data_IF_995546472357
#
_entry.id   IF_995546472357
#
_cell.length_a   1.000
_cell.length_b   1.000
_cell.length_c   1.000
_cell.angle_alpha   90.00
_cell.angle_beta   90.00
_cell.angle_gamma   90.00
#
_symmetry.space_group_name_H-M   'P 1'
#
loop_
_entity.id
_entity.type
_entity.pdbx_description
1 polymer ?
#
# COMPACT_ATOMS: atom_id res chain seq x y z
N UNK A 1 -32.52 -10.01 5.24
CA UNK A 1 -32.18 -8.94 4.94
C UNK A 1 -31.66 -8.46 3.53
N UNK A 2 -32.27 -8.72 2.62
CA UNK A 2 -32.02 -8.50 1.37
C UNK A 2 -32.89 -7.41 0.47
N UNK A 3 -33.28 -6.61 0.68
CA UNK A 3 -34.70 -5.75 0.26
C UNK A 3 -34.83 -4.08 0.55
N UNK A 4 -33.67 -3.80 0.84
CA UNK A 4 -33.70 -2.28 1.42
C UNK A 4 -32.89 -1.62 0.49
N UNK A 5 -31.85 -2.16 -0.98
CA UNK A 5 -31.31 -1.20 -1.93
C UNK A 5 -32.03 -0.84 -3.02
N UNK A 6 -33.28 -1.59 -2.99
CA UNK A 6 -34.12 -1.11 -4.15
C UNK A 6 -35.01 0.03 -3.95
N UNK A 7 -35.04 0.91 -3.08
CA UNK A 7 -36.13 1.70 -2.97
C UNK A 7 -35.50 3.38 -2.60
N UNK A 8 -34.38 3.29 -3.25
CA UNK A 8 -33.26 4.84 -3.46
C UNK A 8 -33.40 5.38 -4.58
N UNK A 9 -34.37 6.39 -4.87
CA UNK A 9 -34.08 7.20 -6.56
C UNK A 9 -32.71 7.36 -7.17
N UNK A 10 -32.78 7.33 -7.73
CA UNK A 10 -31.71 7.29 -9.12
C UNK A 10 -30.88 8.33 -8.92
N UNK A 11 -30.93 9.24 -8.61
CA UNK A 11 -29.78 10.45 -7.88
C UNK A 11 -29.04 10.30 -7.37
N UNK A 12 -29.44 9.77 -6.41
CA UNK A 12 -28.81 9.21 -4.54
C UNK A 12 -27.91 8.21 -4.83
N UNK A 13 -28.07 7.20 -5.39
CA UNK A 13 -27.10 6.42 -5.85
C UNK A 13 -26.07 7.04 -6.99
N UNK A 14 -25.92 7.68 -7.50
CA UNK A 14 -24.78 8.07 -7.64
C UNK A 14 -23.86 8.94 -6.65
N UNK A 15 -24.42 9.75 -6.09
CA UNK A 15 -23.94 10.46 -5.25
C UNK A 15 -23.41 9.89 -4.13
N UNK A 16 -23.84 8.51 -3.89
CA UNK A 16 -23.32 7.20 -2.60
C UNK A 16 -22.21 6.62 -3.37
N UNK A 17 -21.84 6.55 -4.36
CA UNK A 17 -21.53 5.05 -5.64
C UNK A 17 -20.05 6.46 -5.85
N UNK A 18 -20.09 7.19 -5.94
CA UNK A 18 -18.87 8.51 -5.93
C UNK A 18 -18.51 8.74 -4.60
N UNK A 19 -19.18 9.22 -3.58
CA UNK A 19 -18.21 9.42 -2.02
C UNK A 19 -17.44 8.18 -1.94
N UNK A 20 -17.91 7.15 -2.49
CA UNK A 20 -17.26 5.05 -2.09
C UNK A 20 -16.33 5.33 -2.98
N UNK A 21 -16.39 5.86 -3.97
CA UNK A 21 -15.05 5.65 -4.72
C UNK A 21 -14.10 6.86 -5.00
N UNK A 22 -14.52 7.99 -4.18
CA UNK A 22 -13.50 8.90 -3.82
C UNK A 22 -12.91 8.16 -2.48
N UNK A 23 -13.15 7.62 -2.01
CA UNK A 23 -12.18 6.90 -0.66
C UNK A 23 -11.44 5.17 -1.24
N UNK A 24 -11.15 5.29 -2.25
CA UNK A 24 -10.23 4.00 -2.80
C UNK A 24 -9.20 4.18 -3.81
N UNK A 25 -8.37 5.57 -4.05
CA UNK A 25 -7.07 5.53 -4.49
C UNK A 25 -6.38 4.63 -3.76
N UNK A 26 -5.04 3.87 -3.53
CA UNK A 26 -3.95 4.01 -2.78
C UNK A 26 -3.40 5.07 -2.14
N UNK A 27 -3.63 5.28 -0.79
CA UNK A 27 -3.69 6.59 -0.34
C UNK A 27 -2.42 7.03 0.25
N UNK A 28 -2.20 8.06 0.94
CA UNK A 28 -0.86 8.74 1.22
C UNK A 28 -0.54 7.58 2.68
N UNK A 29 -1.52 6.77 3.25
CA UNK A 29 -1.26 5.93 4.12
C UNK A 29 -0.37 4.76 3.80
N UNK A 30 -0.46 4.15 2.36
CA UNK A 30 0.04 3.30 2.39
C UNK A 30 1.73 3.55 2.08
N UNK A 31 2.13 4.52 1.66
CA UNK A 31 3.65 5.30 2.20
C UNK A 31 3.57 5.46 2.94
N UNK A 32 3.22 6.06 3.96
CA UNK A 32 3.01 6.26 5.23
C UNK A 32 3.54 5.01 6.16
N UNK A 33 2.27 4.32 6.05
CA UNK A 33 2.97 2.80 6.44
C UNK A 33 4.33 2.43 6.63
N UNK A 34 4.28 2.94 4.95
CA UNK A 34 6.10 1.84 4.32
C UNK A 34 7.16 2.86 4.67
N UNK A 35 6.85 3.96 4.98
CA UNK A 35 7.89 4.73 5.62
C UNK A 35 8.25 4.84 7.05
N UNK A 36 7.64 4.64 7.95
CA UNK A 36 7.20 4.21 9.24
C UNK A 36 8.28 2.47 9.41
N UNK A 37 7.33 1.80 8.36
CA UNK A 37 7.82 0.13 8.70
C UNK A 37 9.33 0.16 8.13
N UNK A 38 10.00 1.17 6.96
CA UNK A 38 11.45 0.89 6.95
C UNK A 38 12.36 1.57 7.85
N UNK A 39 11.68 2.73 8.75
CA UNK A 39 12.23 3.42 9.27
C UNK A 39 13.06 1.93 10.60
N UNK A 40 11.79 1.50 10.94
CA UNK A 40 11.68 0.08 11.89
C UNK A 40 12.52 -0.81 11.54
N UNK A 41 12.89 -0.79 10.59
CA UNK A 41 13.66 -2.01 9.68
C UNK A 41 14.89 -2.05 9.57
N UNK A 42 14.92 -0.65 9.23
CA UNK A 42 16.65 0.07 9.17
C UNK A 42 17.14 0.11 10.35
N UNK A 43 16.46 0.55 11.29
CA UNK A 43 16.64 0.80 12.74
C UNK A 43 17.16 -0.92 12.95
N UNK A 44 16.36 -1.64 13.76
CA UNK A 44 16.16 -3.34 13.50
C UNK A 44 17.18 -3.90 12.89
N UNK A 45 17.64 -3.62 11.64
CA UNK A 45 18.87 -4.01 11.30
C UNK A 45 20.60 -3.40 11.80
N UNK A 46 20.20 -2.19 11.97
CA UNK A 46 21.34 -1.59 12.65
C UNK A 46 22.10 -1.63 13.68
N UNK A 47 20.66 -2.41 14.49
CA UNK A 47 20.70 -2.67 16.23
C UNK A 47 21.11 -4.37 16.39
N UNK A 48 20.86 -5.02 15.15
CA UNK A 48 21.37 -6.06 15.06
C UNK A 48 20.14 -7.21 15.61
N UNK A 49 19.14 -6.62 15.54
CA UNK A 49 17.63 -6.83 16.67
C UNK A 49 16.87 -7.74 16.09
N UNK A 50 16.56 -9.02 15.56
CA UNK A 50 16.09 -9.72 15.11
C UNK A 50 14.12 -9.48 14.67
N UNK A 51 13.75 -9.46 16.61
CA UNK A 51 12.70 -8.75 16.89
C UNK A 51 12.16 -7.48 16.60
N UNK A 52 12.94 -6.48 16.07
CA UNK A 52 12.87 -5.05 15.75
C UNK A 52 12.26 -5.11 14.20
N UNK A 53 13.06 -6.37 13.42
CA UNK A 53 13.34 -6.42 11.83
C UNK A 53 11.75 -6.70 12.47
N UNK A 54 11.51 -8.39 12.79
CA UNK A 54 10.15 -8.88 12.08
C UNK A 54 8.67 -7.85 13.00
N UNK A 55 9.24 -6.66 14.03
CA UNK A 55 7.60 -5.78 13.91
C UNK A 55 7.39 -5.33 12.87
N UNK A 56 8.77 -4.49 12.34
CA UNK A 56 8.73 -3.50 11.22
C UNK A 56 8.09 -4.36 10.13
N UNK A 57 8.42 -5.48 9.20
CA UNK A 57 7.67 -6.22 8.60
C UNK A 57 6.20 -6.42 8.52
N UNK A 58 5.58 -6.42 9.57
CA UNK A 58 4.50 -7.02 10.08
C UNK A 58 3.68 -5.37 9.36
N UNK A 59 4.21 -4.70 9.96
CA UNK A 59 3.40 -3.15 9.41
C UNK A 59 3.56 -2.84 7.71
N UNK A 60 4.44 -3.37 7.19
CA UNK A 60 4.38 -3.30 5.74
C UNK A 60 3.47 -3.43 5.07
N UNK A 61 2.77 -2.67 4.33
CA UNK A 61 1.84 -3.05 3.67
C UNK A 61 1.58 -3.72 2.18
N UNK A 62 2.54 -4.16 1.86
CA UNK A 62 3.68 -4.51 0.60
C UNK A 62 2.92 -5.82 -0.34
N UNK A 63 1.59 -5.98 0.82
CA UNK A 63 0.71 -7.24 0.15
C UNK A 63 -0.41 -7.18 -1.03
N UNK A 64 -0.83 -5.57 -0.80
CA UNK A 64 -1.78 -5.46 -1.77
C UNK A 64 -1.27 -4.63 -2.99
N UNK A 65 -0.17 -4.09 -3.57
CA UNK A 65 0.52 -4.11 -4.79
C UNK A 65 0.97 -5.45 -5.28
N UNK A 66 1.68 -6.58 -4.23
CA UNK A 66 1.79 -7.97 -5.16
C UNK A 66 0.53 -8.05 -5.53
N UNK A 67 -0.72 -8.57 -4.60
CA UNK A 67 -2.20 -9.06 -5.20
C UNK A 67 -2.36 -7.87 -6.33
N UNK A 68 -2.36 -7.29 -6.27
CA UNK A 68 -2.47 -6.15 -7.49
C UNK A 68 -2.23 -6.85 -8.70
N UNK A 69 -0.45 -7.14 -8.84
CA UNK A 69 0.07 -7.67 -9.68
C UNK A 69 -0.29 -8.97 -10.45
N UNK A 70 -0.44 -10.08 -9.37
CA UNK A 70 -1.26 -10.95 -9.44
C UNK A 70 -2.73 -11.13 -10.48
N UNK A 71 -3.59 -10.59 -9.39
CA UNK A 71 -4.84 -9.80 -10.29
C UNK A 71 -4.62 -9.60 -11.45
N UNK A 72 -4.07 -8.95 -11.62
CA UNK A 72 -3.83 -8.31 -13.52
C UNK A 72 -2.97 -9.13 -14.50
N UNK A 73 -2.53 -10.19 -13.77
CA UNK A 73 -1.64 -11.36 -14.61
C UNK A 73 -3.08 -12.10 -15.08
N UNK A 74 -4.08 -12.81 -13.85
CA UNK A 74 -5.07 -13.53 -13.70
C UNK A 74 -5.89 -12.98 -14.87
N UNK A 75 -6.27 -11.53 -15.00
CA UNK A 75 -7.24 -11.25 -15.83
C UNK A 75 -6.67 -10.83 -16.91
N UNK A 76 -5.43 -10.94 -17.39
CA UNK A 76 -4.80 -10.52 -18.46
C UNK A 76 -5.14 -8.63 -18.70
N UNK A 77 -5.08 -7.86 -17.64
CA UNK A 77 -5.23 -6.14 -17.97
C UNK A 77 -3.42 -5.84 -17.56
N UNK A 78 -2.88 -5.73 -19.24
CA UNK A 78 -1.77 -5.20 -19.05
C UNK A 78 -1.70 -4.09 -18.41
N UNK A 79 -2.93 -2.68 -18.34
CA UNK A 79 -3.20 -1.75 -17.66
C UNK A 79 -2.55 -1.61 -16.08
N UNK A 80 -3.66 -2.71 -15.44
CA UNK A 80 -3.43 -2.91 -14.30
C UNK A 80 -1.84 -3.67 -13.68
N UNK A 81 -1.03 -4.48 -14.33
CA UNK A 81 -0.51 -4.80 -13.91
C UNK A 81 1.19 -3.79 -14.64
N UNK A 82 0.95 -3.01 -15.70
CA UNK A 82 1.45 -1.98 -15.65
C UNK A 82 1.65 -0.87 -13.95
N UNK A 83 0.50 -0.78 -14.09
CA UNK A 83 -0.01 0.15 -12.48
C UNK A 83 0.64 -0.43 -11.39
N UNK A 84 -0.01 -1.57 -11.08
CA UNK A 84 1.10 -2.38 -9.86
C UNK A 84 2.48 -2.41 -9.78
N UNK A 85 3.53 -2.93 -10.73
CA UNK A 85 4.74 -2.82 -11.11
C UNK A 85 5.50 -1.17 -11.00
N UNK A 86 4.82 -0.04 -11.45
CA UNK A 86 5.22 0.97 -10.98
C UNK A 86 5.01 1.66 -9.69
N UNK A 87 4.11 1.05 -9.13
CA UNK A 87 3.88 1.27 -7.38
C UNK A 87 4.91 0.73 -6.52
N UNK A 88 5.06 -0.82 -7.26
CA UNK A 88 6.36 -1.53 -6.92
C UNK A 88 7.47 -1.29 -6.81
N UNK A 89 8.25 -0.73 -7.97
CA UNK A 89 9.17 0.14 -8.44
C UNK A 89 9.43 1.69 -7.22
N UNK A 90 8.18 2.24 -7.51
CA UNK A 90 8.28 3.38 -6.54
C UNK A 90 8.53 3.55 -5.32
N UNK A 91 7.93 2.04 -4.53
CA UNK A 91 8.24 1.70 -3.19
C UNK A 91 9.35 1.25 -2.97
N UNK A 92 9.98 0.31 -4.02
CA UNK A 92 11.56 -0.28 -3.39
C UNK A 92 12.45 1.23 -3.44
N UNK A 93 12.68 2.23 -4.67
CA UNK A 93 13.07 3.36 -4.71
C UNK A 93 12.90 4.34 -3.29
N UNK A 94 12.15 4.02 -3.17
CA UNK A 94 11.79 4.86 -1.67
C UNK A 94 12.13 4.28 -0.66
N UNK A 95 11.80 2.69 -0.23
CA UNK A 95 12.34 2.07 0.37
C UNK A 95 14.21 2.09 0.60
N UNK A 96 14.55 1.99 -0.40
CA UNK A 96 16.40 2.24 -0.64
C UNK A 96 16.59 3.52 0.04
N UNK A 97 16.10 4.73 -0.53
CA UNK A 97 16.55 5.94 -0.43
C UNK A 97 16.05 6.19 0.94
N UNK A 98 15.06 5.75 2.20
CA UNK A 98 14.82 6.27 3.43
C UNK A 98 15.79 5.31 3.96
N UNK A 99 16.17 4.12 3.71
CA UNK A 99 17.39 3.30 4.32
C UNK A 99 18.41 3.74 4.51
N UNK A 100 18.88 4.50 3.63
CA UNK A 100 20.08 5.06 2.80
C UNK A 100 20.37 6.22 4.04
N UNK A 101 19.13 7.20 4.01
CA UNK A 101 19.16 8.33 4.87
C UNK A 101 19.32 7.92 6.25
N UNK A 102 18.43 6.95 6.67
CA UNK A 102 18.27 6.56 8.21
C UNK A 102 19.38 6.06 8.60
N UNK A 103 20.50 4.95 7.72
CA UNK A 103 21.91 4.64 7.69
C UNK A 103 22.96 5.83 8.09
N UNK A 104 22.72 6.74 7.04
CA UNK A 104 23.76 7.92 7.06
C UNK A 104 23.54 8.57 8.05
N UNK A 105 22.49 9.13 9.08
CA UNK A 105 22.20 9.56 10.39
C UNK A 105 22.57 8.39 11.66
N UNK A 106 22.82 7.00 11.60
CA UNK A 106 23.23 6.16 12.43
C UNK A 106 24.50 5.96 12.35
N UNK A 107 25.27 6.79 13.22
CA UNK A 107 26.56 6.53 14.05
C UNK A 107 27.28 5.27 13.66
#
# INVERSE_FOLDING_TARGET
MRLKLLTIPIEDRKVSVERLMGESSPKAEFFLLLVLAIIIVTLGLLMGNLSIIIIGMLVAPLLSPILSVAMGIVVADVKVIGWAARTLMLATILIVGISLIVAFFFP
#
